data_IF_901614898407
#
_entry.id   IF_901614898407
#
_cell.length_a   1.000
_cell.length_b   1.000
_cell.length_c   1.000
_cell.angle_alpha   90.00
_cell.angle_beta   90.00
_cell.angle_gamma   90.00
#
_symmetry.space_group_name_H-M   'P 1'
#
loop_
_entity.id
_entity.type
_entity.pdbx_description
1 polymer ?
#
# COMPACT_ATOMS: atom_id res chain seq x y z
N UNK A 1 40.04 15.12 -7.21
CA UNK A 1 39.28 15.33 -7.65
C UNK A 1 38.28 15.82 -5.96
N UNK A 2 37.87 17.16 -5.97
CA UNK A 2 37.48 17.53 -4.09
C UNK A 2 36.02 17.61 -4.30
N UNK A 3 35.34 16.82 -3.85
CA UNK A 3 33.68 16.77 -3.72
C UNK A 3 33.14 17.49 -3.47
N UNK A 4 32.18 18.40 -4.46
CA UNK A 4 32.11 19.92 -4.61
C UNK A 4 30.79 19.50 -3.89
N UNK A 5 29.94 19.73 -2.56
CA UNK A 5 29.16 19.13 -2.21
C UNK A 5 27.88 20.64 -2.75
N UNK A 6 27.16 20.50 -3.01
CA UNK A 6 25.99 21.56 -3.83
C UNK A 6 24.70 21.56 -2.76
N UNK A 7 25.00 22.40 -1.79
CA UNK A 7 23.85 22.52 -0.71
C UNK A 7 22.94 23.47 -1.00
N UNK A 8 22.44 24.02 -2.46
CA UNK A 8 21.46 24.04 -2.98
C UNK A 8 20.73 23.04 -3.75
N UNK A 9 21.47 22.01 -3.96
CA UNK A 9 21.06 20.89 -4.58
C UNK A 9 20.02 20.25 -3.52
N UNK A 10 20.76 19.68 -2.39
CA UNK A 10 20.32 19.17 -1.30
C UNK A 10 19.02 20.15 -0.78
N UNK A 11 18.81 20.76 -0.65
CA UNK A 11 17.86 21.91 -0.24
C UNK A 11 16.46 22.04 -1.18
N UNK A 12 17.65 21.66 -2.78
CA UNK A 12 15.88 21.92 -3.76
C UNK A 12 15.54 20.46 -4.00
N UNK A 13 16.31 19.30 -3.61
CA UNK A 13 15.73 18.06 -3.59
C UNK A 13 15.16 17.67 -2.92
N UNK A 14 15.22 18.09 -1.41
CA UNK A 14 14.05 18.09 -0.07
C UNK A 14 12.70 19.31 -0.03
N UNK A 15 12.48 20.30 -0.94
CA UNK A 15 11.97 20.62 -0.80
C UNK A 15 10.47 20.15 -2.03
N UNK A 16 11.76 19.38 -3.30
CA UNK A 16 11.17 18.45 -4.51
C UNK A 16 10.53 17.41 -3.98
N UNK A 17 11.15 16.69 -2.66
CA UNK A 17 10.62 15.60 -2.32
C UNK A 17 9.25 15.97 -1.35
N UNK A 18 9.35 16.93 -0.46
CA UNK A 18 8.04 17.35 0.14
C UNK A 18 6.76 17.73 -1.05
N UNK A 19 7.41 18.64 -1.92
CA UNK A 19 5.98 18.67 -3.15
C UNK A 19 5.54 17.46 -3.98
N UNK A 20 6.63 16.37 -3.76
CA UNK A 20 6.86 15.79 -4.59
C UNK A 20 5.44 14.38 -3.72
N UNK A 21 5.52 14.33 -2.40
CA UNK A 21 4.62 13.63 -1.17
C UNK A 21 3.70 14.09 -1.45
N UNK A 22 3.58 15.67 -0.67
CA UNK A 22 2.00 16.19 -1.03
C UNK A 22 1.26 15.95 -1.31
N UNK A 23 1.75 16.05 -3.20
CA UNK A 23 0.85 15.54 -4.48
C UNK A 23 0.75 14.26 -4.54
N UNK A 24 1.90 13.24 -3.92
CA UNK A 24 1.36 11.41 -4.04
C UNK A 24 0.51 11.60 -2.70
N UNK A 25 0.61 12.24 -1.84
CA UNK A 25 -0.30 11.61 -0.74
C UNK A 25 -2.09 12.13 -1.32
N UNK A 26 -2.17 13.41 -1.68
CA UNK A 26 -3.63 13.91 -1.97
C UNK A 26 -4.10 12.61 -3.49
N UNK A 27 -3.16 12.29 -4.11
CA UNK A 27 -3.40 11.24 -4.95
C UNK A 27 -4.30 10.31 -5.04
N UNK A 28 -2.88 9.73 -3.65
CA UNK A 28 -3.55 8.52 -3.21
C UNK A 28 -4.77 8.33 -2.15
N UNK A 29 -5.54 9.41 -1.02
CA UNK A 29 -6.84 9.99 -0.91
C UNK A 29 -7.75 9.77 -1.92
N UNK A 30 -7.44 10.80 -3.29
CA UNK A 30 -8.42 10.69 -4.27
C UNK A 30 -8.98 9.19 -5.19
N UNK A 31 -7.79 8.61 -5.36
CA UNK A 31 -8.05 7.53 -6.15
C UNK A 31 -7.61 6.11 -6.05
N UNK A 32 -7.25 6.37 -3.93
CA UNK A 32 -7.91 4.84 -3.41
C UNK A 32 -9.17 4.24 -3.85
N UNK A 33 -8.84 2.92 -4.73
CA UNK A 33 -10.39 2.22 -4.85
C UNK A 33 -10.87 2.73 -5.92
N UNK A 34 -10.53 3.34 -6.80
CA UNK A 34 -10.93 3.55 -7.88
C UNK A 34 -9.84 2.87 -9.28
N UNK A 35 -8.38 3.51 -9.05
CA UNK A 35 -7.54 2.67 -10.02
C UNK A 35 -6.95 1.20 -9.33
N UNK A 36 -6.35 1.06 -10.11
CA UNK A 36 -5.70 -0.27 -10.01
C UNK A 36 -4.78 -0.07 -8.42
N UNK A 37 -4.25 -0.80 -7.78
CA UNK A 37 -3.34 -0.96 -6.72
C UNK A 37 -1.72 -0.31 -7.52
N UNK A 38 -1.89 -1.17 -8.42
CA UNK A 38 -0.40 -1.12 -9.33
C UNK A 38 0.05 -0.37 -10.28
N UNK A 39 -0.91 0.45 -10.77
CA UNK A 39 -1.18 1.61 -11.25
C UNK A 39 -0.87 3.01 -10.66
N UNK A 40 -1.19 2.72 -9.55
CA UNK A 40 -1.62 3.88 -8.61
C UNK A 40 -0.39 4.59 -7.97
N UNK A 41 0.48 2.85 -7.19
CA UNK A 41 1.57 2.97 -6.43
C UNK A 41 3.14 3.61 -7.90
N UNK A 42 2.95 2.86 -8.78
CA UNK A 42 4.08 3.22 -9.88
C UNK A 42 3.83 4.56 -10.13
N UNK A 43 2.77 5.48 -10.23
CA UNK A 43 2.37 6.50 -10.64
C UNK A 43 2.56 7.38 -9.23
N UNK A 44 2.42 7.29 -8.57
CA UNK A 44 3.38 7.62 -6.71
C UNK A 44 4.50 7.84 -7.12
N UNK A 45 5.45 6.79 -7.11
CA UNK A 45 7.12 6.66 -7.20
C UNK A 45 7.44 7.70 -8.57
N UNK A 46 6.41 7.42 -9.76
CA UNK A 46 7.04 8.33 -11.06
C UNK A 46 6.90 10.05 -10.76
N UNK A 47 5.65 10.34 -10.16
CA UNK A 47 5.45 11.68 -9.32
C UNK A 47 6.35 12.50 -8.53
N UNK A 48 6.70 11.43 -7.51
CA UNK A 48 7.63 11.68 -6.51
C UNK A 48 9.32 11.81 -7.18
N UNK A 49 9.90 11.48 -8.07
CA UNK A 49 10.97 11.13 -8.81
C UNK A 49 10.84 12.05 -9.54
N UNK A 50 9.50 12.45 -10.76
CA UNK A 50 9.21 13.88 -11.46
C UNK A 50 9.56 14.99 -10.56
N UNK A 51 8.60 15.49 -9.27
CA UNK A 51 9.25 16.48 -8.54
C UNK A 51 10.57 16.71 -8.28
N UNK A 52 11.13 15.30 -7.44
CA UNK A 52 12.58 15.58 -6.82
C UNK A 52 13.46 16.04 -8.14
N UNK A 53 12.99 15.70 -9.26
CA UNK A 53 14.52 15.71 -10.44
C UNK A 53 14.10 17.09 -11.17
N UNK A 54 12.78 17.72 -11.14
CA UNK A 54 12.66 19.15 -11.58
C UNK A 54 13.41 19.89 -10.75
N UNK A 55 13.35 19.73 -9.30
CA UNK A 55 14.13 20.88 -8.48
C UNK A 55 15.55 20.63 -8.43
N UNK A 56 15.90 19.30 -8.64
CA UNK A 56 17.33 19.13 -8.89
C UNK A 56 17.77 19.86 -9.87
N UNK A 57 17.11 19.72 -10.72
CA UNK A 57 16.93 20.94 -12.63
C UNK A 57 16.98 22.03 -12.09
N UNK A 58 16.49 22.30 -11.14
CA UNK A 58 16.09 24.03 -10.96
C UNK A 58 17.32 24.52 -10.40
N UNK A 59 17.67 23.40 -9.28
CA UNK A 59 19.27 24.33 -8.39
C UNK A 59 20.00 23.99 -9.35
N UNK A 60 20.45 23.22 -10.17
CA UNK A 60 21.77 22.88 -10.99
C UNK A 60 21.62 23.95 -12.51
N UNK A 61 20.33 24.57 -12.64
CA UNK A 61 20.20 26.03 -13.44
C UNK A 61 20.08 27.19 -12.64
N UNK A 62 19.93 27.29 -11.45
CA UNK A 62 20.79 28.47 -10.71
C UNK A 62 22.73 28.44 -10.43
N UNK A 63 23.10 27.23 -9.64
CA UNK A 63 24.28 27.36 -9.53
C UNK A 63 24.82 25.80 -9.88
N UNK A 64 25.09 25.71 -11.15
CA UNK A 64 25.49 24.76 -11.93
C UNK A 64 26.97 24.16 -11.08
N UNK A 65 26.82 23.56 -10.50
CA UNK A 65 28.09 23.15 -9.48
C UNK A 65 28.78 21.86 -9.95
N UNK A 66 27.70 20.69 -10.23
CA UNK A 66 27.63 19.37 -10.85
C UNK A 66 28.05 19.17 -11.97
N UNK A 67 26.98 19.70 -13.30
CA UNK A 67 27.58 19.65 -14.39
C UNK A 67 28.43 20.94 -14.76
N UNK A 68 28.79 21.88 -14.13
CA UNK A 68 29.12 23.25 -14.58
C UNK A 68 28.76 23.57 -15.94
N UNK A 69 29.23 25.29 -15.83
CA UNK A 69 28.61 25.88 -16.25
C UNK A 69 28.19 25.89 -17.93
N UNK A 70 29.28 25.47 -18.17
CA UNK A 70 28.73 24.84 -19.72
C UNK A 70 27.90 23.82 -20.23
N UNK A 71 27.73 22.75 -19.55
CA UNK A 71 26.53 22.38 -19.62
C UNK A 71 25.30 22.77 -19.12
N UNK A 72 24.87 24.23 -18.74
CA UNK A 72 23.71 24.71 -18.74
C UNK A 72 23.47 25.40 -20.33
N UNK A 73 24.64 25.56 -20.89
CA UNK A 73 24.27 26.73 -22.29
C UNK A 73 24.04 25.28 -23.38
N UNK A 74 24.86 24.32 -22.84
CA UNK A 74 24.84 22.86 -24.12
C UNK A 74 23.63 21.53 -24.14
N UNK A 75 23.25 21.43 -22.81
CA UNK A 75 22.41 20.34 -22.47
C UNK A 75 21.29 20.55 -21.52
N UNK A 76 20.63 22.09 -21.33
CA UNK A 76 19.78 22.14 -20.54
C UNK A 76 18.60 21.50 -21.14
N UNK A 77 18.44 21.95 -23.10
CA UNK A 77 17.44 21.48 -23.40
C UNK A 77 16.95 19.79 -23.47
N UNK A 78 18.14 19.53 -23.83
CA UNK A 78 17.96 17.73 -23.24
C UNK A 78 17.94 17.25 -22.26
N UNK A 79 18.11 18.11 -20.82
CA UNK A 79 17.83 17.91 -19.35
C UNK A 79 16.12 17.96 -19.57
N UNK A 80 15.66 18.83 -19.74
CA UNK A 80 14.56 19.10 -19.80
C UNK A 80 13.75 18.23 -20.70
N UNK A 81 14.02 17.29 -21.81
CA UNK A 81 13.56 16.81 -22.70
C UNK A 81 13.53 15.74 -22.09
N UNK A 82 14.50 15.21 -21.08
CA UNK A 82 14.73 13.82 -20.71
C UNK A 82 14.44 13.89 -18.98
N UNK A 83 13.90 14.87 -18.66
CA UNK A 83 12.93 15.01 -17.25
C UNK A 83 11.52 14.00 -17.56
N UNK A 84 10.96 14.06 -17.89
CA UNK A 84 9.79 13.25 -17.90
C UNK A 84 9.98 11.87 -18.45
N UNK A 85 10.88 11.13 -19.34
CA UNK A 85 10.99 10.02 -19.62
C UNK A 85 11.87 9.43 -18.34
N UNK A 86 12.63 10.05 -18.01
CA UNK A 86 13.78 9.49 -17.03
C UNK A 86 13.43 9.57 -15.72
N UNK A 87 12.49 10.43 -15.38
CA UNK A 87 11.91 10.62 -13.97
C UNK A 87 10.96 9.47 -13.82
N UNK A 88 9.35 10.15 -14.54
CA UNK A 88 8.44 10.05 -13.93
C UNK A 88 8.14 8.46 -14.76
N UNK A 89 8.53 8.37 -16.41
CA UNK A 89 8.10 7.02 -16.88
C UNK A 89 8.95 5.72 -16.67
N UNK A 90 10.14 6.27 -16.29
CA UNK A 90 11.65 5.32 -15.75
C UNK A 90 10.83 4.54 -14.60
N UNK A 91 10.44 5.46 -13.52
CA UNK A 91 10.42 5.19 -12.07
C UNK A 91 9.23 4.53 -12.57
N UNK A 92 7.93 5.28 -12.62
CA UNK A 92 6.68 4.41 -13.01
C UNK A 92 6.82 2.66 -13.10
N UNK A 93 7.47 2.74 -14.52
CA UNK A 93 7.82 0.93 -14.62
C UNK A 93 8.28 0.68 -13.56
N UNK A 94 9.69 0.63 -12.77
CA UNK A 94 9.95 0.48 -11.75
C UNK A 94 9.11 0.62 -10.46
N UNK A 95 8.41 1.14 -10.59
CA UNK A 95 7.38 0.99 -9.18
C UNK A 95 6.03 -0.18 -9.58
N UNK A 96 5.75 -0.05 -10.68
CA UNK A 96 5.18 -0.64 -11.36
C UNK A 96 5.84 -2.64 -11.05
N UNK A 97 7.12 -2.70 -11.22
CA UNK A 97 7.87 -4.18 -11.06
C UNK A 97 7.89 -4.20 -10.09
N UNK A 98 8.59 -3.12 -8.99
CA UNK A 98 8.37 -3.42 -7.62
C UNK A 98 7.02 -3.70 -6.72
N UNK A 99 6.08 -2.95 -7.29
CA UNK A 99 4.56 -3.28 -6.67
C UNK A 99 4.53 -5.19 -7.24
N UNK A 100 4.91 -5.28 -8.25
CA UNK A 100 4.48 -6.68 -8.79
C UNK A 100 5.05 -7.76 -7.63
N UNK A 101 6.61 -7.32 -7.50
CA UNK A 101 7.50 -8.23 -6.76
C UNK A 101 6.84 -8.38 -5.41
N UNK A 102 5.97 -7.24 -5.12
CA UNK A 102 5.51 -6.95 -3.45
C UNK A 102 4.69 -8.07 -3.30
N UNK A 103 3.40 -7.78 -4.85
CA UNK A 103 2.31 -9.08 -4.97
C UNK A 103 2.72 -10.58 -5.26
N UNK A 104 4.07 -10.86 -5.67
CA UNK A 104 4.92 -12.39 -5.67
C UNK A 104 5.39 -12.16 -4.25
N UNK A 105 4.25 -12.39 -3.27
CA UNK A 105 4.29 -13.17 -1.90
C UNK A 105 3.92 -14.42 -2.03
N UNK A 106 5.02 -15.49 -2.14
CA UNK A 106 4.39 -16.61 -1.68
C UNK A 106 3.67 -17.00 -0.69
N UNK A 107 3.55 -16.24 0.49
CA UNK A 107 2.61 -16.27 1.14
C UNK A 107 1.08 -15.69 0.75
N UNK A 108 0.37 -16.38 -0.22
CA UNK A 108 -0.68 -16.56 -0.56
C UNK A 108 -1.92 -15.28 0.30
N UNK A 109 -2.35 -14.80 0.07
CA UNK A 109 -4.00 -13.79 0.47
C UNK A 109 -3.83 -14.99 2.17
N UNK A 110 -3.26 -13.95 3.16
CA UNK A 110 -3.48 -14.36 4.32
C UNK A 110 -4.85 -15.39 4.57
N UNK A 111 -4.95 -16.49 4.06
CA UNK A 111 -6.27 -17.56 4.45
C UNK A 111 -6.06 -17.45 5.72
N UNK A 112 -7.41 -16.65 6.31
CA UNK A 112 -8.22 -16.62 7.30
C UNK A 112 -8.04 -17.93 7.76
N UNK A 113 -7.03 -19.00 8.81
CA UNK A 113 -7.09 -20.01 9.39
C UNK A 113 -7.87 -20.43 10.65
N UNK A 114 -7.86 -18.99 11.44
CA UNK A 114 -8.49 -19.08 12.65
C UNK A 114 -10.10 -18.47 12.80
N UNK A 115 -10.74 -19.11 12.94
CA UNK A 115 -12.27 -18.32 12.85
C UNK A 115 -12.96 -18.46 14.03
N UNK A 116 -13.42 -17.60 14.57
CA UNK A 116 -14.02 -17.08 16.04
C UNK A 116 -15.61 -17.54 16.06
N UNK A 117 -16.75 -18.22 16.13
CA UNK A 117 -17.63 -18.23 16.03
C UNK A 117 -18.72 -17.82 17.41
N UNK A 118 -19.16 -16.59 17.46
CA UNK A 118 -19.58 -16.12 18.95
C UNK A 118 -21.07 -16.27 18.33
N UNK A 119 -21.50 -17.13 19.44
CA UNK A 119 -23.60 -18.10 19.18
C UNK A 119 -24.04 -16.99 20.50
N UNK A 120 -24.84 -15.54 20.29
CA UNK A 120 -25.85 -15.10 21.34
C UNK A 120 -26.59 -16.11 21.76
N UNK A 121 -26.88 -16.78 23.47
CA UNK A 121 -27.87 -17.33 23.47
C UNK A 121 -28.33 -16.75 25.11
N UNK A 122 -28.49 -15.72 24.84
CA UNK A 122 -29.43 -14.80 25.72
C UNK A 122 -30.76 -15.04 25.98
N UNK A 123 -31.47 -14.64 26.96
CA UNK A 123 -33.03 -15.64 27.20
C UNK A 123 -33.85 -14.45 25.68
N UNK A 124 -33.42 -13.36 25.45
CA UNK A 124 -34.12 -12.88 24.13
C UNK A 124 -33.79 -13.39 22.81
N UNK A 125 -33.12 -14.37 22.94
CA UNK A 125 -33.24 -15.44 21.77
C UNK A 125 -34.31 -16.64 22.00
N UNK A 126 -34.95 -17.04 22.76
CA UNK A 126 -36.32 -17.72 22.53
C UNK A 126 -37.30 -16.78 22.37
N UNK A 127 -37.15 -15.70 22.28
CA UNK A 127 -38.38 -15.06 21.28
C UNK A 127 -38.23 -14.90 20.06
N UNK A 128 -36.93 -14.35 19.70
CA UNK A 128 -36.29 -14.41 18.17
C UNK A 128 -35.83 -15.39 17.13
N UNK A 129 -35.09 -16.85 18.16
CA UNK A 129 -35.12 -17.88 17.35
C UNK A 129 -35.38 -19.12 18.05
N UNK A 130 -36.87 -19.33 18.21
CA UNK A 130 -37.26 -20.14 19.01
C UNK A 130 -37.13 -22.03 19.02
N UNK A 131 -36.66 -21.78 17.32
CA UNK A 131 -36.39 -23.22 16.84
C UNK A 131 -34.63 -23.50 17.52
N UNK A 132 -33.84 -22.70 17.66
CA UNK A 132 -32.51 -22.90 17.91
C UNK A 132 -31.68 -22.85 16.67
N UNK A 133 -32.02 -22.28 15.11
CA UNK A 133 -31.32 -22.17 13.60
C UNK A 133 -30.25 -22.00 13.38
N UNK A 134 -29.77 -20.85 14.78
CA UNK A 134 -28.49 -20.22 14.52
C UNK A 134 -27.28 -21.47 15.21
N UNK A 135 -27.72 -22.47 15.86
CA UNK A 135 -27.00 -23.26 16.03
C UNK A 135 -26.83 -24.71 14.51
N UNK A 136 -27.78 -24.77 13.82
CA UNK A 136 -27.68 -25.63 12.64
C UNK A 136 -27.25 -24.78 11.50
N UNK A 137 -27.36 -23.20 11.40
CA UNK A 137 -26.56 -21.88 10.53
C UNK A 137 -25.33 -22.65 11.23
N UNK A 138 -24.07 -22.47 11.99
CA UNK A 138 -23.52 -22.72 12.57
C UNK A 138 -22.39 -23.56 12.55
N UNK A 139 -23.29 -24.73 12.46
CA UNK A 139 -23.25 -26.49 11.63
C UNK A 139 -22.84 -26.28 10.20
N UNK A 140 -24.21 -25.50 9.59
CA UNK A 140 -23.07 -25.70 8.43
C UNK A 140 -22.37 -24.56 7.84
N UNK A 141 -22.66 -23.27 8.08
CA UNK A 141 -21.20 -22.62 7.90
C UNK A 141 -19.90 -23.33 8.41
N UNK A 142 -19.79 -24.70 8.98
CA UNK A 142 -18.38 -24.85 9.68
C UNK A 142 -18.16 -26.19 8.96
N UNK A 143 -19.41 -26.72 8.35
CA UNK A 143 -19.30 -27.65 7.12
C UNK A 143 -18.85 -27.43 6.33
N UNK A 144 -19.40 -26.30 5.44
CA UNK A 144 -18.96 -25.33 4.21
C UNK A 144 -17.49 -24.87 4.56
N UNK A 145 -16.62 -24.83 5.88
CA UNK A 145 -15.60 -24.33 5.49
C UNK A 145 -14.42 -25.74 4.82
N UNK A 146 -13.12 -24.89 4.82
CA UNK A 146 -12.04 -25.66 3.96
C UNK A 146 -11.72 -26.66 5.65
N UNK A 147 -11.11 -27.97 5.19
CA UNK A 147 -9.99 -28.92 6.39
C UNK A 147 -9.37 -28.12 7.03
N UNK A 148 -8.37 -27.20 6.57
CA UNK A 148 -7.63 -26.49 7.39
C UNK A 148 -8.28 -25.41 8.21
N UNK A 149 -9.02 -25.44 7.96
CA UNK A 149 -9.39 -24.07 9.18
C UNK A 149 -9.97 -24.68 10.43
N UNK A 150 -9.39 -24.47 11.38
CA UNK A 150 -9.77 -24.04 12.95
C UNK A 150 -10.53 -23.39 13.49
N UNK A 151 -11.46 -23.66 13.66
CA UNK A 151 -13.19 -22.60 14.31
C UNK A 151 -12.91 -23.36 15.33
N UNK A 152 -13.27 -22.17 16.62
CA UNK A 152 -14.10 -22.29 17.78
C UNK A 152 -15.01 -21.63 18.09
N UNK A 153 -15.91 -22.23 18.99
CA UNK A 153 -17.38 -21.56 18.72
C UNK A 153 -17.76 -21.68 20.67
N UNK A 154 -17.65 -20.22 20.96
CA UNK A 154 -18.20 -19.71 21.70
C UNK A 154 -19.72 -19.21 22.05
N UNK A 155 -20.55 -19.69 22.96
CA UNK A 155 -21.60 -19.26 23.03
C UNK A 155 -21.84 -18.49 24.19
N UNK A 156 -22.17 -17.04 24.67
CA UNK A 156 -22.33 -16.65 25.83
C UNK A 156 -24.36 -16.46 26.41
N UNK A 157 -24.48 -16.31 27.32
CA UNK A 157 -25.82 -16.47 27.87
C UNK A 157 -25.48 -14.76 28.85
N UNK A 158 -24.68 -14.81 29.79
CA UNK A 158 -24.29 -13.57 30.67
C UNK A 158 -22.83 -13.33 30.66
N UNK A 159 -22.35 -14.52 30.89
CA UNK A 159 -20.85 -14.50 30.66
C UNK A 159 -20.54 -15.24 28.93
N UNK A 160 -19.65 -15.34 28.79
CA UNK A 160 -18.66 -16.46 27.64
C UNK A 160 -18.51 -17.98 28.11
N UNK A 161 -18.83 -18.77 27.70
CA UNK A 161 -18.63 -20.27 27.76
C UNK A 161 -18.19 -20.67 26.45
N UNK A 162 -17.25 -21.31 26.82
CA UNK A 162 -16.15 -21.93 25.65
C UNK A 162 -16.54 -23.74 25.29
N UNK A 163 -17.02 -23.95 24.20
CA UNK A 163 -17.31 -25.15 24.07
C UNK A 163 -16.56 -25.74 23.41
N UNK A 164 -15.58 -26.85 23.36
CA UNK A 164 -14.45 -27.51 22.78
C UNK A 164 -14.82 -28.79 22.90
N UNK A 165 -15.15 -29.33 21.42
CA UNK A 165 -14.96 -31.07 21.17
C UNK A 165 -14.23 -31.81 21.91
N UNK A 166 -14.21 -32.42 22.59
CA UNK A 166 -13.60 -33.58 23.10
C UNK A 166 -14.00 -35.02 21.80
N UNK A 167 -12.71 -35.73 21.95
CA UNK A 167 -12.34 -36.87 20.76
C UNK A 167 -12.63 -37.96 22.59
N UNK A 168 -13.78 -38.63 21.58
CA UNK A 168 -13.99 -40.40 22.32
C UNK A 168 -14.60 -40.70 21.15
#
# INVERSE_FOLDING_TARGET
MQRKINFLLVLFSLIGGAVGFAAGEIMLHQWLGEMPRLLLMGLYFGVLALSVGLFCLLAEMISPRLNGASWKLRYLSLSWKLLVPATLALLLVAGLGLQLLYQINPGGAKQVKDIILMIDNSGSMNDTDPNNGRFEAAKTLINQMESDKQVAVITFHDQPQRCSRSSQ
#
